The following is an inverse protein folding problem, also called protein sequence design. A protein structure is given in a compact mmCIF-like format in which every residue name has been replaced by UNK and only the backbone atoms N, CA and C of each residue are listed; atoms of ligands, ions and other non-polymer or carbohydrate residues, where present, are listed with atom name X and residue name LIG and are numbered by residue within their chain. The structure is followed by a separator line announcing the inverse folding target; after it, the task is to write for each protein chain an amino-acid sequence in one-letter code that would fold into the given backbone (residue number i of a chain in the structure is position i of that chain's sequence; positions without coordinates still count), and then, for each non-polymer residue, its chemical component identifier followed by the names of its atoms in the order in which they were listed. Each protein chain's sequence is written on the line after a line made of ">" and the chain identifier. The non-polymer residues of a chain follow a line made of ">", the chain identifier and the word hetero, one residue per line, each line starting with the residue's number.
data_IF_503665097458
#
_entry.id   IF_503665097458
#
_cell.length_a   1.000
_cell.length_b   1.000
_cell.length_c   1.000
_cell.angle_alpha   90.00
_cell.angle_beta   90.00
_cell.angle_gamma   90.00
#
_symmetry.space_group_name_H-M   'P 1'
#
loop_
_entity.id
_entity.type
_entity.pdbx_description
1 polymer ?
#
# COMPACT_ATOMS: atom_id res chain seq x y z
N UNK A 1 17.37 -4.29 28.17
CA UNK A 1 16.93 -3.98 27.19
C UNK A 1 16.97 -4.78 26.11
N UNK A 2 16.31 -6.04 25.66
CA UNK A 2 16.33 -6.63 24.54
C UNK A 2 16.89 -5.99 23.16
N UNK A 3 17.85 -6.16 22.78
CA UNK A 3 18.00 -5.08 21.41
C UNK A 3 17.56 -5.69 20.22
N UNK A 4 16.76 -5.08 19.25
CA UNK A 4 16.41 -5.13 18.48
C UNK A 4 17.30 -5.73 17.52
N UNK A 5 17.15 -6.66 17.08
CA UNK A 5 18.18 -7.36 16.02
C UNK A 5 17.80 -6.52 14.48
N UNK A 6 18.89 -6.33 13.71
CA UNK A 6 18.56 -6.02 12.36
C UNK A 6 19.43 -6.77 11.58
N UNK A 7 19.42 -7.25 10.49
CA UNK A 7 20.32 -7.97 9.42
C UNK A 7 20.33 -7.20 8.16
N UNK A 8 22.00 -6.62 8.23
CA UNK A 8 22.61 -5.90 6.82
C UNK A 8 23.19 -6.76 5.98
N UNK A 9 23.05 -6.72 5.12
CA UNK A 9 23.84 -6.96 3.90
C UNK A 9 24.75 -5.69 3.65
N UNK A 10 26.12 -6.28 3.68
CA UNK A 10 27.20 -4.91 3.12
C UNK A 10 27.85 -5.70 1.98
N UNK A 11 27.73 -4.60 0.79
CA UNK A 11 28.76 -5.05 -0.29
C UNK A 11 29.49 -3.71 -0.65
N UNK A 12 30.88 -4.18 -0.03
CA UNK A 12 31.88 -2.95 -0.03
C UNK A 12 33.22 -3.66 -0.24
N UNK A 13 34.27 -3.39 -1.33
CA UNK A 13 35.33 -3.98 -1.44
C UNK A 13 36.25 -3.55 -1.11
N UNK A 14 36.41 -2.32 0.18
CA UNK A 14 37.32 -1.68 0.40
C UNK A 14 37.22 -2.26 1.75
N UNK A 15 37.96 -3.28 2.28
CA UNK A 15 38.21 -3.75 3.47
C UNK A 15 38.15 -2.93 5.14
N UNK A 16 38.26 -1.86 4.78
CA UNK A 16 38.97 -0.60 5.51
C UNK A 16 37.43 -0.12 6.41
N UNK A 17 36.68 0.59 5.08
CA UNK A 17 36.01 0.84 4.85
C UNK A 17 34.85 0.13 5.39
N UNK A 18 34.53 -1.00 5.18
CA UNK A 18 33.81 -2.07 5.67
C UNK A 18 33.85 -2.21 7.17
N UNK A 19 35.34 -2.18 7.41
CA UNK A 19 35.67 -2.18 9.27
C UNK A 19 35.22 -0.95 9.61
N UNK A 20 35.11 0.06 9.31
CA UNK A 20 34.72 1.45 9.70
C UNK A 20 33.36 1.53 9.85
N UNK A 21 32.84 1.38 8.92
CA UNK A 21 31.01 0.89 9.08
C UNK A 21 30.39 -0.25 10.37
N UNK A 22 30.94 -1.20 10.63
CA UNK A 22 30.74 -2.29 11.26
C UNK A 22 30.75 -1.62 12.54
N UNK A 23 32.23 -0.62 12.64
CA UNK A 23 32.65 -0.57 14.31
C UNK A 23 31.81 0.77 14.66
N UNK A 24 30.93 1.49 13.54
CA UNK A 24 30.28 2.50 14.20
C UNK A 24 28.64 2.05 14.49
N UNK A 25 27.95 1.14 13.36
CA UNK A 25 27.21 -0.26 13.87
C UNK A 25 26.61 -0.69 14.90
N UNK A 26 27.82 -1.20 15.30
CA UNK A 26 28.04 -1.83 16.46
C UNK A 26 28.16 -0.91 17.67
N UNK A 27 28.32 0.23 17.45
CA UNK A 27 28.27 1.52 18.82
C UNK A 27 27.39 2.12 18.91
N UNK A 28 26.19 1.58 18.27
CA UNK A 28 25.02 2.29 18.45
C UNK A 28 24.29 1.29 19.29
N UNK A 29 23.69 2.42 20.26
CA UNK A 29 22.41 1.65 21.40
C UNK A 29 21.07 1.31 20.83
N UNK A 30 20.41 0.18 21.35
CA UNK A 30 18.94 -0.02 20.67
C UNK A 30 18.67 -1.03 20.10
N UNK A 31 20.07 -1.02 18.81
CA UNK A 31 19.66 -1.87 17.94
C UNK A 31 20.72 -3.07 18.03
N UNK A 32 20.97 -4.32 17.52
CA UNK A 32 22.04 -5.40 16.93
C UNK A 32 21.95 -5.19 15.82
N UNK A 33 23.15 -4.85 14.97
CA UNK A 33 23.42 -4.90 13.51
C UNK A 33 24.14 -6.51 13.42
N UNK A 34 23.55 -6.87 12.80
CA UNK A 34 23.92 -8.76 12.09
C UNK A 34 25.15 -8.00 10.73
N UNK A 35 25.86 -7.52 10.43
CA UNK A 35 26.44 -7.25 9.17
C UNK A 35 27.14 -8.46 8.61
N UNK A 36 26.11 -8.69 7.56
CA UNK A 36 26.99 -9.70 6.96
C UNK A 36 27.82 -8.77 5.35
N UNK A 37 28.80 -9.07 5.62
CA UNK A 37 29.96 -8.02 4.56
C UNK A 37 30.41 -8.90 3.06
N UNK A 38 30.19 -8.38 2.34
CA UNK A 38 31.30 -8.84 0.65
C UNK A 38 31.43 -8.26 0.16
N UNK A 39 32.34 -8.22 -0.56
CA UNK A 39 33.82 -7.42 -1.30
C UNK A 39 33.45 -7.37 -2.82
N UNK A 40 32.30 -8.01 -3.48
CA UNK A 40 31.78 -7.98 -4.71
C UNK A 40 30.22 -7.78 -5.00
N UNK A 41 30.17 -7.52 -6.08
CA UNK A 41 28.16 -7.15 -6.47
C UNK A 41 27.87 -8.77 -6.78
N UNK A 42 28.84 -9.85 -7.51
CA UNK A 42 28.50 -10.65 -7.78
C UNK A 42 28.06 -11.90 -6.15
N UNK A 43 29.03 -11.59 -5.63
CA UNK A 43 28.66 -12.40 -3.81
C UNK A 43 27.12 -11.56 -3.35
N UNK A 44 27.05 -10.13 -3.84
CA UNK A 44 26.09 -9.78 -2.73
C UNK A 44 25.00 -9.96 -3.64
N UNK A 45 24.80 -10.88 -4.58
CA UNK A 45 23.53 -11.21 -5.25
C UNK A 45 23.55 -12.30 -5.53
N UNK A 46 24.64 -13.01 -4.88
CA UNK A 46 24.00 -14.50 -4.52
C UNK A 46 23.59 -14.86 -3.30
N UNK A 47 24.03 -13.84 -2.24
CA UNK A 47 23.68 -14.08 -0.98
C UNK A 47 21.94 -13.19 -1.03
N UNK A 48 21.52 -12.82 -1.47
CA UNK A 48 20.36 -12.19 -1.99
C UNK A 48 19.39 -13.44 -2.76
N UNK A 49 19.84 -14.10 -3.06
CA UNK A 49 19.73 -15.48 -3.99
C UNK A 49 19.41 -16.67 -3.61
N UNK A 50 20.28 -16.90 -2.65
CA UNK A 50 20.24 -18.02 -1.89
C UNK A 50 19.78 -18.33 -0.36
N UNK A 51 19.74 -17.22 -0.06
CA UNK A 51 19.13 -17.52 1.48
C UNK A 51 19.24 -16.28 2.33
N UNK A 52 17.61 -15.33 2.37
CA UNK A 52 18.03 -14.47 4.21
C UNK A 52 17.45 -13.49 3.75
N UNK A 53 16.58 -13.48 4.60
CA UNK A 53 15.44 -12.04 5.11
C UNK A 53 16.72 -11.01 5.22
N UNK A 54 17.27 -9.90 4.71
CA UNK A 54 18.05 -8.83 5.03
C UNK A 54 16.87 -8.01 5.22
N UNK A 55 17.10 -6.60 6.48
CA UNK A 55 16.31 -5.72 6.86
C UNK A 55 16.96 -4.37 5.70
N UNK A 56 18.08 -4.54 5.16
CA UNK A 56 18.37 -3.71 4.28
C UNK A 56 19.78 -4.11 3.39
N UNK A 57 19.77 -3.55 2.44
CA UNK A 57 21.50 -3.47 1.67
C UNK A 57 22.17 -2.48 1.53
N UNK A 58 23.14 -1.98 2.06
CA UNK A 58 23.97 -1.32 1.85
C UNK A 58 25.24 -1.72 0.55
N UNK A 59 24.81 -0.86 -0.38
CA UNK A 59 25.79 -1.10 -1.60
C UNK A 59 26.46 -0.11 -1.71
N UNK A 60 27.67 -0.47 -1.95
CA UNK A 60 29.09 0.02 -2.75
C UNK A 60 28.62 0.84 -4.33
N UNK A 61 28.53 1.80 -4.79
CA UNK A 61 28.41 2.60 -6.08
C UNK A 61 29.21 1.63 -7.13
N UNK A 62 31.04 2.13 -6.67
CA UNK A 62 31.95 1.63 -7.21
C UNK A 62 32.13 0.28 -6.75
N UNK A 63 32.04 -0.82 -7.37
CA UNK A 63 32.49 -1.95 -7.68
C UNK A 63 33.51 -2.32 -8.79
N UNK A 64 34.71 -3.15 -8.22
CA UNK A 64 35.07 -4.04 -9.45
C UNK A 64 34.43 -4.70 -10.16
N UNK A 65 34.72 -5.03 -11.23
CA UNK A 65 33.58 -5.73 -12.17
C UNK A 65 32.41 -5.65 -12.52
N UNK A 66 31.60 -5.72 -11.44
CA UNK A 66 29.73 -5.40 -11.86
C UNK A 66 29.65 -4.31 -10.82
N UNK A 67 29.20 -3.53 -11.28
CA UNK A 67 29.25 -1.78 -10.95
C UNK A 67 27.32 -2.12 -9.70
N UNK A 68 27.79 -1.15 -8.91
CA UNK A 68 26.49 -1.57 -8.19
C UNK A 68 24.88 -1.27 -8.84
N UNK A 69 25.27 -0.22 -9.61
CA UNK A 69 24.01 0.09 -10.14
C UNK A 69 23.32 -1.10 -11.25
N UNK A 70 24.15 -1.86 -11.93
CA UNK A 70 24.07 -3.09 -12.57
C UNK A 70 23.80 -4.23 -11.34
N UNK A 71 23.92 -4.29 -10.70
CA UNK A 71 23.79 -5.03 -9.13
C UNK A 71 22.50 -4.88 -9.04
N UNK A 72 21.88 -3.76 -8.47
CA UNK A 72 20.25 -3.12 -8.58
C UNK A 72 19.64 -3.14 -9.44
N UNK A 73 20.12 -3.18 -10.99
CA UNK A 73 18.81 -3.44 -11.73
C UNK A 73 18.35 -5.20 -12.09
N UNK A 74 20.02 -6.42 -11.74
CA UNK A 74 19.42 -7.40 -11.68
C UNK A 74 18.64 -7.63 -10.41
N UNK A 75 19.13 -7.28 -8.75
CA UNK A 75 18.52 -7.48 -7.84
C UNK A 75 16.63 -7.09 -8.30
N UNK A 76 16.58 -6.05 -8.99
CA UNK A 76 15.15 -5.35 -9.02
C UNK A 76 14.40 -6.53 -10.17
N UNK A 77 15.15 -6.59 -11.24
CA UNK A 77 14.86 -7.60 -11.94
C UNK A 77 14.73 -9.23 -11.76
N UNK A 78 14.94 -9.66 -10.85
CA UNK A 78 14.87 -10.69 -9.96
C UNK A 78 13.78 -10.46 -8.67
N UNK A 79 13.13 -10.00 -8.62
CA UNK A 79 11.81 -9.38 -7.50
C UNK A 79 12.06 -9.18 -6.20
N UNK A 80 13.74 -8.69 -5.89
CA UNK A 80 13.92 -8.45 -4.54
C UNK A 80 13.44 -6.95 -3.87
N UNK A 81 12.54 -7.28 -2.97
CA UNK A 81 12.06 -6.16 -2.69
C UNK A 81 12.44 -5.51 -0.97
N UNK A 82 13.99 -6.11 -0.60
CA UNK A 82 14.60 -5.84 0.35
C UNK A 82 15.15 -4.16 -0.02
N UNK A 83 15.18 -2.96 1.05
CA UNK A 83 15.20 -1.44 0.80
C UNK A 83 17.11 -1.93 0.30
N UNK A 84 17.66 -0.88 -0.50
CA UNK A 84 18.82 -1.16 -1.32
C UNK A 84 19.07 0.61 -1.19
N UNK A 85 20.30 0.57 0.12
CA UNK A 85 20.93 2.42 0.41
C UNK A 85 22.27 1.99 -0.76
N UNK A 86 22.74 3.22 -1.02
CA UNK A 86 24.19 3.81 -1.81
C UNK A 86 24.80 4.29 -1.09
N UNK A 87 26.02 3.81 -0.72
CA UNK A 87 26.88 4.56 -0.35
C UNK A 87 28.08 4.88 -1.76
N UNK A 88 28.93 6.10 -1.58
CA UNK A 88 29.65 6.36 -2.68
C UNK A 88 31.01 7.68 -2.36
N UNK A 89 31.74 7.10 -2.68
CA UNK A 89 33.23 8.35 -2.57
C UNK A 89 32.72 9.80 -3.51
N UNK A 90 32.08 9.48 -4.42
CA UNK A 90 32.02 10.98 -5.33
C UNK A 90 30.56 11.93 -4.83
N UNK A 91 30.83 12.75 -4.91
CA UNK A 91 29.98 13.66 -4.93
C UNK A 91 28.99 14.14 -6.30
N UNK A 92 28.49 13.51 -7.11
CA UNK A 92 28.11 13.07 -8.38
C UNK A 92 26.79 13.54 -8.30
N UNK A 93 26.05 14.56 -8.80
CA UNK A 93 24.89 14.82 -8.11
C UNK A 93 23.54 14.08 -9.13
N UNK A 94 24.19 13.78 -10.31
CA UNK A 94 23.75 12.90 -11.26
C UNK A 94 23.31 11.16 -10.92
N UNK A 95 24.85 10.82 -10.58
CA UNK A 95 24.49 9.14 -10.06
C UNK A 95 23.39 8.99 -8.93
N UNK A 96 22.95 9.98 -7.80
CA UNK A 96 21.70 10.07 -6.97
C UNK A 96 20.76 9.91 -7.64
N UNK A 97 19.98 10.81 -8.95
CA UNK A 97 18.86 10.73 -9.35
C UNK A 97 18.76 9.16 -10.41
N UNK A 98 19.99 8.88 -10.97
CA UNK A 98 19.44 7.97 -11.23
C UNK A 98 19.48 6.48 -10.75
N UNK A 99 20.16 6.21 -9.16
CA UNK A 99 19.60 5.16 -8.42
C UNK A 99 18.48 4.99 -7.73
N UNK A 100 17.83 6.28 -7.26
CA UNK A 100 16.95 6.95 -7.12
C UNK A 100 15.76 6.28 -8.05
N UNK A 101 15.80 6.58 -8.98
CA UNK A 101 14.70 6.46 -10.31
C UNK A 101 14.98 4.28 -10.30
N UNK A 102 15.98 3.96 -10.23
CA UNK A 102 16.63 2.54 -10.32
C UNK A 102 15.43 2.04 -9.07
N UNK A 103 14.67 2.34 -8.21
CA UNK A 103 14.45 1.68 -7.24
C UNK A 103 15.21 1.75 -5.54
N UNK A 104 16.90 2.07 -5.78
CA UNK A 104 17.06 2.60 -4.56
C UNK A 104 16.21 3.38 -3.48
N UNK A 105 16.30 3.14 -2.41
CA UNK A 105 15.49 3.79 -1.07
C UNK A 105 16.43 5.11 -0.71
N UNK A 106 17.64 5.17 -0.79
CA UNK A 106 18.05 6.60 -0.54
C UNK A 106 19.66 6.08 -1.23
N UNK A 107 20.38 7.29 -1.11
CA UNK A 107 21.92 7.30 -1.71
C UNK A 107 22.48 8.41 -0.29
N UNK A 108 24.08 8.02 0.04
CA UNK A 108 24.38 8.85 1.06
C UNK A 108 26.21 9.13 0.50
N UNK A 109 26.85 9.59 0.47
CA UNK A 109 28.54 10.32 0.09
C UNK A 109 29.03 9.52 1.53
N UNK A 110 29.79 8.69 1.24
CA UNK A 110 30.41 8.12 2.42
C UNK A 110 31.37 8.43 3.40
N UNK A 111 32.47 10.09 3.24
CA UNK A 111 32.96 10.74 3.67
C UNK A 111 31.94 11.46 4.32
N UNK A 112 30.38 11.55 4.48
CA UNK A 112 29.88 12.93 4.93
C UNK A 112 28.74 11.79 6.31
N UNK A 113 28.53 10.65 5.66
CA UNK A 113 27.69 9.59 6.46
C UNK A 113 28.98 9.03 7.30
N UNK A 114 29.81 7.70 7.23
CA UNK A 114 30.69 7.30 7.73
C UNK A 114 30.96 7.55 9.02
N UNK A 115 29.82 7.75 10.18
CA UNK A 115 30.19 7.79 11.39
C UNK A 115 28.83 7.30 12.18
N UNK A 116 28.76 8.58 13.48
CA UNK A 116 28.12 7.74 14.50
C UNK A 116 26.26 8.48 13.84
N UNK A 117 26.13 8.43 12.71
CA UNK A 117 25.20 9.58 12.48
C UNK A 117 24.71 8.05 11.45
N UNK A 118 25.55 6.86 10.80
CA UNK A 118 25.03 5.50 9.68
C UNK A 118 24.07 5.13 10.60
N UNK A 119 24.33 4.48 11.51
CA UNK A 119 23.33 3.61 12.39
C UNK A 119 22.10 3.62 12.59
N UNK A 120 21.68 5.47 12.87
CA UNK A 120 20.27 6.18 12.94
C UNK A 120 20.01 6.52 11.84
N UNK A 121 20.20 6.37 10.73
CA UNK A 121 19.66 6.89 9.17
C UNK A 121 19.39 5.29 8.71
N UNK A 122 20.16 4.04 9.10
CA UNK A 122 19.61 2.89 8.75
C UNK A 122 18.55 2.12 9.49
N UNK A 123 18.71 2.92 10.33
CA UNK A 123 17.16 2.33 11.52
C UNK A 123 16.09 3.01 10.92
N UNK A 124 16.42 4.51 10.80
CA UNK A 124 15.04 5.53 9.85
C UNK A 124 14.60 4.57 8.61
N UNK A 125 15.80 4.05 8.27
CA UNK A 125 14.92 3.74 6.49
C UNK A 125 14.28 2.45 6.96
N UNK A 126 14.61 1.23 7.66
CA UNK A 126 14.00 0.20 7.72
C UNK A 126 12.71 0.38 8.39
N UNK A 127 12.97 1.13 9.49
CA UNK A 127 11.25 1.26 9.92
C UNK A 127 10.46 1.99 8.90
N UNK A 128 10.77 3.17 8.52
CA UNK A 128 10.03 4.03 7.28
C UNK A 128 9.54 2.72 6.02
N UNK A 129 10.53 1.99 5.54
CA UNK A 129 10.25 1.21 5.31
C UNK A 129 8.91 -0.36 5.38
N UNK A 130 9.34 -0.69 6.59
CA UNK A 130 8.55 -1.82 6.95
C UNK A 130 6.90 -0.80 7.31
N UNK A 131 7.11 0.43 7.98
CA UNK A 131 5.83 1.26 7.90
C UNK A 131 5.44 1.50 6.85
N UNK A 132 5.70 1.97 5.45
CA UNK A 132 5.13 1.96 4.39
C UNK A 132 4.76 0.24 3.61
N UNK A 133 5.27 -0.75 4.14
CA UNK A 133 4.34 -2.09 3.73
C UNK A 133 3.02 -2.76 4.41
N UNK A 134 3.44 -1.84 5.91
CA UNK A 134 2.11 -2.21 6.86
C UNK A 134 1.17 -1.23 5.94
N UNK A 135 2.04 -0.01 5.44
CA UNK A 135 0.06 0.38 4.98
C UNK A 135 -0.69 0.11 4.15
N UNK A 136 0.42 -0.35 3.21
CA UNK A 136 0.23 -1.01 1.64
C UNK A 136 -0.97 -2.38 2.07
N UNK A 137 -0.49 -2.97 2.69
CA UNK A 137 -1.07 -4.33 3.50
C UNK A 137 -2.48 -4.07 3.92
N UNK A 138 -2.66 -2.92 4.83
CA UNK A 138 -3.68 -2.39 5.45
C UNK A 138 -5.17 -1.99 4.20
N UNK A 139 -3.96 -1.16 3.34
CA UNK A 139 -4.71 -0.73 1.98
C UNK A 139 -5.28 -1.82 1.00
N UNK A 140 -4.73 -2.92 0.85
CA UNK A 140 -5.28 -3.91 0.10
C UNK A 140 -6.25 -5.15 1.00
N UNK A 141 -5.84 -4.66 1.91
CA UNK A 141 -7.06 -5.62 3.09
C UNK A 141 -8.46 -4.71 2.87
N UNK A 142 -8.20 -3.54 3.24
CA UNK A 142 -9.81 -2.46 2.94
C UNK A 142 -10.09 -2.39 1.88
N UNK A 143 -9.12 -2.43 0.14
CA UNK A 143 -9.95 -2.82 -0.83
C UNK A 143 -10.39 -4.18 -0.73
N UNK A 144 -10.21 -5.01 -0.72
CA UNK A 144 -10.52 -6.40 -1.09
C UNK A 144 -11.68 -6.34 0.11
N UNK A 145 -11.87 -6.25 0.80
CA UNK A 145 -13.34 -5.97 1.85
C UNK A 145 -14.27 -5.07 1.32
N UNK A 146 -14.21 -4.20 0.69
CA UNK A 146 -14.97 -2.98 -0.05
C UNK A 146 -15.25 -4.19 -1.06
N UNK A 147 -14.72 -4.35 -1.82
CA UNK A 147 -14.88 -5.63 -2.99
C UNK A 147 -15.76 -6.50 -3.06
N UNK A 148 -15.75 -6.92 -1.19
CA UNK A 148 -16.79 -7.69 -1.33
C UNK A 148 -18.35 -7.63 -0.57
N UNK A 149 -17.86 -6.58 -0.09
CA UNK A 149 -19.25 -5.52 0.02
C UNK A 149 -19.74 -5.76 -0.82
N UNK A 150 -19.30 -4.60 -1.99
CA UNK A 150 -20.48 -4.06 -2.88
C UNK A 150 -20.79 -5.65 -3.82
N UNK A 151 -19.65 -6.56 -4.14
CA UNK A 151 -20.02 -7.97 -4.64
C UNK A 151 -21.71 -8.21 -3.90
N UNK A 152 -21.69 -8.56 -2.50
CA UNK A 152 -22.75 -8.68 -1.68
C UNK A 152 -24.12 -8.02 -2.02
N UNK A 153 -23.57 -6.74 -1.92
CA UNK A 153 -24.76 -5.40 -2.38
C UNK A 153 -25.55 -5.77 -3.31
N UNK A 154 -24.99 -5.98 -4.52
CA UNK A 154 -25.38 -6.27 -5.85
C UNK A 154 -26.44 -7.84 -5.40
N UNK A 155 -25.83 -8.55 -5.33
CA UNK A 155 -26.51 -10.03 -4.72
C UNK A 155 -28.00 -9.48 -4.04
N UNK A 156 -27.64 -8.80 -2.68
CA UNK A 156 -28.96 -8.74 -1.97
C UNK A 156 -30.31 -8.07 -2.52
N UNK A 157 -29.16 -6.94 -3.56
CA UNK A 157 -30.20 -5.91 -4.02
C UNK A 157 -31.13 -6.95 -4.98
N UNK A 158 -30.59 -7.77 -5.98
CA UNK A 158 -31.37 -8.53 -6.66
C UNK A 158 -32.69 -9.08 -6.04
N UNK A 159 -32.01 -9.52 -4.78
CA UNK A 159 -32.77 -10.73 -3.97
C UNK A 159 -34.05 -10.34 -3.60
N UNK A 160 -33.87 -8.48 -3.20
CA UNK A 160 -34.96 -7.83 -3.07
C UNK A 160 -35.97 -7.23 -3.70
N UNK A 161 -35.54 -6.63 -4.97
CA UNK A 161 -36.40 -6.14 -6.11
C UNK A 161 -37.12 -7.38 -6.99
N UNK A 162 -36.64 -8.45 -6.02
CA UNK A 162 -37.92 -9.76 -7.01
C UNK A 162 -39.11 -9.63 -6.32
N UNK A 163 -39.26 -9.41 -5.21
CA UNK A 163 -40.56 -9.59 -4.09
C UNK A 163 -40.97 -8.25 -4.51
N UNK A 164 -40.05 -7.05 -4.23
CA UNK A 164 -40.81 -5.34 -4.60
C UNK A 164 -41.51 -5.80 -5.53
N UNK A 165 -40.80 -5.87 -7.04
CA UNK A 165 -41.77 -6.72 -8.10
C UNK A 165 -43.05 -7.17 -8.32
N UNK A 166 -43.06 -8.00 -7.13
CA UNK A 166 -44.15 -9.12 -7.41
C UNK A 166 -45.06 -7.81 -6.63
N UNK A 167 -44.81 -7.54 -5.54
CA UNK A 167 -46.05 -6.38 -5.09
C UNK A 167 -46.21 -5.79 -5.28
N UNK A 168 -45.41 -4.82 -6.32
CA UNK A 168 -45.54 -3.62 -7.02
C UNK A 168 -47.08 -4.19 -8.31
N UNK A 169 -46.33 -5.51 -8.73
CA UNK A 169 -47.35 -5.97 -9.64
C UNK A 169 -48.63 -6.17 -9.24
N UNK A 170 -48.80 -6.53 -8.15
CA UNK A 170 -50.25 -7.47 -7.64
C UNK A 170 -50.80 -6.05 -7.07
N UNK A 171 -50.09 -4.69 -6.41
CA UNK A 171 -50.59 -3.52 -6.29
C UNK A 171 -51.63 -2.92 -7.35
N UNK A 172 -50.34 -3.11 -8.69
CA UNK A 172 -51.16 -2.39 -9.85
C UNK A 172 -52.39 -3.33 -10.19
N UNK A 173 -52.56 -4.63 -10.05
CA UNK A 173 -53.67 -5.12 -10.88
C UNK A 173 -54.77 -4.73 -9.82
N UNK A 174 -54.53 -4.56 -8.34
CA UNK A 174 -55.57 -4.30 -7.56
C UNK A 174 -56.45 -3.03 -7.51
N UNK A 175 -55.22 -1.73 -8.49
CA UNK A 175 -55.67 -0.84 -8.43
C UNK A 175 -56.74 -0.31 -9.36
N UNK A 176 -56.56 -1.60 -11.11
CA UNK A 176 -57.50 -1.39 -11.61
C UNK A 176 -58.46 -2.60 -11.39
N UNK A 177 -58.88 -2.46 -10.37
CA UNK A 177 -60.58 -3.16 -9.60
C UNK A 177 -61.32 -2.20 -8.95
N UNK A 178 -62.94 -2.54 -9.35
CA UNK A 178 -63.78 -1.66 -8.31
C UNK A 178 -63.53 -2.47 -7.10
N UNK A 179 -63.01 -1.42 -6.25
CA UNK A 179 -62.13 -1.48 -4.57
C UNK A 179 -63.18 -0.48 -3.47
N UNK A 180 -63.60 -0.75 -2.31
CA UNK A 180 -63.35 0.44 -1.66
C UNK A 180 -62.34 1.78 -1.58
N UNK A 181 -62.33 2.64 -1.30
CA UNK A 181 -61.67 3.93 -1.61
C UNK A 181 -60.78 3.94 -0.30
N UNK A 182 -61.14 3.58 0.92
CA UNK A 182 -59.90 3.03 1.92
C UNK A 182 -59.12 2.05 1.40
N UNK A 183 -59.57 1.05 0.87
CA UNK A 183 -58.54 0.11 0.19
C UNK A 183 -57.50 0.31 -0.67
N UNK A 184 -58.24 1.21 -1.43
CA UNK A 184 -57.37 1.70 -2.77
C UNK A 184 -56.38 2.59 -2.09
N UNK A 185 -56.53 3.32 -1.00
CA UNK A 185 -55.92 4.05 0.12
C UNK A 185 -54.96 3.55 0.18
N UNK A 186 -54.63 2.45 0.71
CA UNK A 186 -53.69 1.40 1.63
C UNK A 186 -52.69 0.99 -0.02
N UNK A 187 -53.91 0.81 -0.87
CA UNK A 187 -53.01 -0.09 -1.76
C UNK A 187 -51.68 0.74 -2.56
N UNK A 188 -52.08 2.03 -2.44
CA UNK A 188 -51.32 3.58 -3.04
C UNK A 188 -50.00 3.33 -1.69
N UNK A 189 -50.36 3.61 -0.84
CA UNK A 189 -49.39 3.63 0.62
C UNK A 189 -48.50 2.79 -0.05
N UNK A 190 -49.52 1.23 0.07
CA UNK A 190 -47.79 0.15 -0.32
C UNK A 190 -46.86 0.16 -1.22
N UNK A 191 -47.63 0.73 -2.93
CA UNK A 191 -46.89 1.25 -3.82
C UNK A 191 -45.86 2.44 -3.65
N UNK A 192 -46.50 3.32 -3.24
CA UNK A 192 -45.03 4.25 -2.71
C UNK A 192 -44.06 3.92 -1.80
N UNK A 193 -44.30 3.09 -0.65
CA UNK A 193 -42.80 2.41 -0.15
C UNK A 193 -42.25 1.71 -0.92
N UNK A 194 -42.99 0.66 -1.83
CA UNK A 194 -41.85 0.06 -2.59
C UNK A 194 -41.48 0.43 -3.58
N UNK A 195 -41.96 1.85 -4.34
CA UNK A 195 -41.16 2.63 -4.98
C UNK A 195 -39.94 3.62 -4.19
N UNK A 196 -40.26 3.96 -2.56
CA UNK A 196 -38.88 3.86 -2.49
C UNK A 196 -38.22 3.03 -1.65
N UNK A 197 -38.38 1.78 -1.12
CA UNK A 197 -37.73 1.01 -1.43
C UNK A 197 -36.42 0.74 -2.74
N UNK A 198 -37.29 0.43 -3.42
CA UNK A 198 -36.52 0.59 -4.92
C UNK A 198 -35.58 1.63 -5.28
N UNK A 199 -35.94 2.78 -4.86
CA UNK A 199 -34.96 3.93 -4.91
C UNK A 199 -34.09 4.29 -3.67
N UNK A 200 -34.21 3.34 -2.69
CA UNK A 200 -33.21 3.27 -2.09
C UNK A 200 -31.88 2.48 -2.17
N UNK A 201 -32.61 1.16 -2.39
CA UNK A 201 -31.46 0.04 -3.45
C UNK A 201 -30.55 0.53 -4.50
N UNK A 202 -31.40 1.62 -5.37
CA UNK A 202 -30.33 2.27 -6.42
C UNK A 202 -29.07 3.30 -6.08
N UNK A 203 -29.59 3.98 -4.98
CA UNK A 203 -28.53 4.54 -4.17
C UNK A 203 -27.31 3.29 -3.58
N UNK A 204 -27.96 2.31 -2.98
CA UNK A 204 -27.42 1.51 -2.21
C UNK A 204 -25.97 0.92 -3.35
N UNK A 205 -26.89 0.25 -4.86
CA UNK A 205 -25.87 -0.66 -6.01
C UNK A 205 -24.88 0.81 -6.49
N UNK A 206 -25.07 2.11 -6.46
CA UNK A 206 -23.97 3.18 -6.91
C UNK A 206 -23.37 3.66 -5.85
N UNK A 207 -23.17 3.16 -5.10
CA UNK A 207 -22.09 3.49 -3.96
C UNK A 207 -20.50 2.72 -4.68
N UNK A 208 -19.80 3.80 -4.90
CA UNK A 208 -18.42 3.65 -5.08
C UNK A 208 -17.33 4.30 -4.12
N UNK A 209 -16.38 3.38 -3.87
CA UNK A 209 -15.22 3.31 -3.01
C UNK A 209 -14.31 4.92 -2.80
N UNK A 210 -15.27 5.83 -4.06
CA UNK A 210 -14.56 6.93 -4.12
C UNK A 210 -15.12 8.24 -3.25
N UNK A 211 -16.71 7.63 -2.89
CA UNK A 211 -17.54 8.43 -2.30
C UNK A 211 -17.37 8.31 -0.81
N UNK A 212 -16.45 7.88 -0.48
CA UNK A 212 -16.02 7.85 1.04
C UNK A 212 -15.00 9.09 1.59
N UNK A 213 -16.05 10.12 2.37
CA UNK A 213 -15.42 11.25 3.04
C UNK A 213 -14.87 11.06 4.64
N UNK A 214 -13.65 11.56 5.09
CA UNK A 214 -13.40 11.73 6.18
C UNK A 214 -14.62 12.14 7.11
N UNK A 215 -14.79 11.42 8.07
CA UNK A 215 -16.00 12.01 9.16
C UNK A 215 -15.53 11.74 10.36
N UNK A 216 -15.78 12.33 11.68
CA UNK A 216 -15.69 12.84 12.78
C UNK A 216 -14.64 11.91 13.67
N UNK A 217 -13.04 11.95 13.80
CA UNK A 217 -12.38 10.82 14.29
C UNK A 217 -11.50 10.32 13.01
N UNK A 218 -12.02 8.64 13.24
CA UNK A 218 -10.98 7.63 12.09
C UNK A 218 -12.18 7.27 11.31
N UNK A 219 -13.70 7.56 11.62
CA UNK A 219 -14.38 6.66 11.28
C UNK A 219 -14.57 7.94 9.74
N UNK A 220 -14.81 6.62 8.54
CA UNK A 220 -15.03 7.42 7.40
C UNK A 220 -16.31 6.74 6.48
N UNK A 221 -16.90 7.95 6.49
CA UNK A 221 -18.61 8.25 6.15
C UNK A 221 -18.81 7.95 4.70
N UNK A 222 -19.65 7.04 4.00
CA UNK A 222 -20.33 7.12 2.56
C UNK A 222 -21.29 8.34 2.10
N UNK A 223 -20.87 9.28 1.51
CA UNK A 223 -21.62 10.84 1.39
C UNK A 223 -22.85 10.00 -0.03
N UNK A 224 -23.63 9.78 0.96
CA UNK A 224 -25.05 8.91 0.07
C UNK A 224 -25.63 10.66 -0.66
N UNK A 225 -25.49 11.87 -0.52
CA UNK A 225 -25.94 13.16 -0.90
C UNK A 225 -25.39 13.79 -2.35
N UNK A 226 -23.96 12.46 -2.74
CA UNK A 226 -23.45 13.32 -3.67
C UNK A 226 -24.06 12.16 -5.20
N UNK A 227 -24.98 11.73 -5.68
CA UNK A 227 -25.18 11.07 -6.44
C UNK A 227 -26.47 11.68 -7.19
N UNK A 228 -25.69 12.52 -7.92
CA UNK A 228 -26.23 13.41 -9.30
C UNK A 228 -26.56 14.88 -9.55
N UNK A 229 -25.63 15.13 -9.70
CA UNK A 229 -25.50 16.25 -10.36
C UNK A 229 -23.91 16.11 -11.71
N UNK A 230 -24.28 16.01 -12.63
CA UNK A 230 -23.46 16.16 -14.12
C UNK A 230 -24.26 17.87 -14.06
N UNK A 231 -23.15 18.45 -13.74
CA UNK A 231 -23.18 19.89 -14.39
C UNK A 231 -23.26 19.33 -16.10
N UNK A 232 -23.83 19.67 -17.14
CA UNK A 232 -23.35 19.58 -18.50
C UNK A 232 -23.23 21.76 -18.47
N UNK A 233 -22.23 21.95 -18.62
CA UNK A 233 -21.56 23.54 -18.72
C UNK A 233 -21.50 23.67 -20.48
N UNK A 234 -22.55 24.24 -21.11
CA UNK A 234 -21.66 24.90 -22.21
C UNK A 234 -20.79 25.86 -22.29
#
# INVERSE_FOLDING_TARGET
>A
MDKTELRVLLVEDDSSIAGLIKYYMKSYRGYFFNIDWVDSAEKGIEKLSNAGDYDIVILDYYLPGLNGVEALKILKARGVNIPVVFLTGAKENEIASEVLKLGAVDYYVKEDIIGPILPVLIVNIVERENLKKEIEKDRDESSQRIEAIQELVITVSHEINNPLAAIKLAANILLKKELPVDIKTYIKIIKENVDRIEHTILKLRELRSEQIVPYVGRLRMFDLSSGGEKKEGG
#
